data_IF_830205712192
#
_entry.id   IF_830205712192
#
_cell.length_a   1.000
_cell.length_b   1.000
_cell.length_c   1.000
_cell.angle_alpha   90.00
_cell.angle_beta   90.00
_cell.angle_gamma   90.00
#
_symmetry.space_group_name_H-M   'P 1'
#
loop_
_entity.id
_entity.type
_entity.pdbx_description
1 polymer ?
#
# COMPACT_ATOMS: atom_id res chain seq x y z
N UNK A 1 13.54 -17.05 -11.48
CA UNK A 1 14.39 -15.95 -12.22
C UNK A 1 15.48 -15.19 -11.21
N UNK A 2 16.65 -14.90 -11.45
CA UNK A 2 17.19 -14.21 -11.05
C UNK A 2 16.99 -12.74 -11.24
N UNK A 3 16.81 -11.42 -10.15
CA UNK A 3 16.91 -10.16 -10.27
C UNK A 3 18.13 -9.65 -11.43
N UNK A 4 17.59 -9.45 -12.50
CA UNK A 4 18.50 -8.75 -13.16
C UNK A 4 19.27 -7.14 -13.12
N UNK A 5 18.53 -6.23 -12.39
CA UNK A 5 18.90 -4.83 -12.22
C UNK A 5 17.66 -4.16 -11.13
N UNK A 6 18.25 -3.47 -10.08
CA UNK A 6 17.52 -3.06 -8.73
C UNK A 6 17.99 -1.23 -8.91
N UNK A 7 17.42 -0.57 -8.87
CA UNK A 7 17.70 1.09 -8.28
C UNK A 7 17.45 1.49 -7.14
N UNK A 8 18.00 1.63 -6.12
CA UNK A 8 17.44 2.42 -4.45
C UNK A 8 17.54 3.97 -4.93
N UNK A 9 16.20 4.26 -4.42
CA UNK A 9 16.10 5.55 -4.00
C UNK A 9 16.00 6.06 -2.65
N UNK A 10 16.43 7.33 -2.04
CA UNK A 10 16.27 7.31 -0.88
C UNK A 10 15.97 8.80 -0.55
N UNK A 11 14.92 8.92 -0.21
CA UNK A 11 14.09 10.54 -0.09
C UNK A 11 12.47 10.39 0.52
N UNK A 12 12.37 11.66 0.70
CA UNK A 12 10.48 11.56 0.90
C UNK A 12 10.37 11.81 -0.60
N UNK A 13 9.51 10.92 -0.78
CA UNK A 13 8.58 10.78 -2.02
C UNK A 13 7.63 11.66 -2.27
N UNK A 14 7.21 12.83 -1.41
CA UNK A 14 6.14 14.01 -1.55
C UNK A 14 6.96 14.97 -2.09
N UNK A 15 8.36 14.79 -1.54
CA UNK A 15 9.44 16.07 -2.26
C UNK A 15 10.72 16.11 -3.09
N UNK A 16 10.82 14.29 -3.26
CA UNK A 16 11.60 13.87 -4.25
C UNK A 16 11.07 12.75 -5.03
N UNK A 17 11.72 12.95 -6.14
CA UNK A 17 11.27 12.05 -7.09
C UNK A 17 12.44 10.86 -7.98
N UNK A 18 12.40 9.75 -8.27
CA UNK A 18 13.42 9.44 -9.06
C UNK A 18 13.18 10.15 -10.64
N UNK A 19 14.06 10.71 -10.99
CA UNK A 19 14.39 11.47 -12.24
C UNK A 19 14.59 9.90 -13.42
N UNK A 20 14.32 10.38 -14.63
CA UNK A 20 14.89 9.35 -15.87
C UNK A 20 14.69 7.53 -15.77
N UNK A 21 13.58 7.76 -14.37
CA UNK A 21 13.24 6.21 -14.76
C UNK A 21 12.51 5.50 -15.94
N UNK A 22 12.97 4.36 -16.22
CA UNK A 22 11.83 3.72 -17.81
C UNK A 22 10.48 3.83 -17.60
N UNK A 23 10.10 3.43 -18.53
CA UNK A 23 8.05 3.47 -18.12
C UNK A 23 8.18 1.83 -17.60
N UNK A 24 7.57 2.25 -16.67
CA UNK A 24 6.87 1.12 -15.68
C UNK A 24 5.49 0.82 -16.12
N UNK A 25 5.13 -0.86 -15.92
CA UNK A 25 4.59 -1.39 -16.02
C UNK A 25 3.61 -1.59 -14.80
N UNK A 26 4.17 -1.68 -14.06
CA UNK A 26 3.48 -1.35 -12.14
C UNK A 26 4.17 -0.80 -11.53
N UNK A 27 3.21 -0.29 -10.48
CA UNK A 27 3.50 0.79 -9.13
C UNK A 27 2.93 -0.31 -8.03
N UNK A 28 3.83 -0.20 -6.82
CA UNK A 28 3.40 -0.89 -5.65
C UNK A 28 3.59 -0.13 -4.81
N UNK A 29 2.45 0.53 -3.97
CA UNK A 29 2.38 1.25 -3.13
C UNK A 29 2.03 0.24 -1.70
N UNK A 30 2.92 0.10 -0.43
CA UNK A 30 2.40 -1.14 0.30
C UNK A 30 1.99 -0.34 1.36
N UNK A 31 1.27 0.17 2.25
CA UNK A 31 1.29 0.88 4.03
C UNK A 31 1.77 2.03 3.57
N UNK A 32 1.86 2.76 2.98
CA UNK A 32 2.28 3.97 2.67
C UNK A 32 1.79 5.01 2.36
N UNK A 33 0.65 5.19 1.72
CA UNK A 33 -0.50 6.31 1.17
C UNK A 33 -0.86 6.82 2.34
N UNK A 34 -0.89 6.53 3.46
CA UNK A 34 -2.05 7.09 4.30
C UNK A 34 -0.71 8.40 5.03
N UNK A 35 0.59 8.03 4.97
CA UNK A 35 1.22 8.94 5.47
C UNK A 35 1.10 10.49 4.28
N UNK A 36 0.87 10.30 3.50
CA UNK A 36 0.94 11.73 2.48
C UNK A 36 -0.82 12.38 2.30
N UNK A 37 -1.64 11.71 3.28
CA UNK A 37 -2.96 12.02 3.11
C UNK A 37 -3.72 13.24 4.32
N UNK A 38 -2.15 13.98 5.02
CA UNK A 38 -2.56 14.93 5.55
C UNK A 38 -3.02 16.09 4.98
N UNK A 39 -2.46 16.19 3.59
CA UNK A 39 -3.41 17.64 2.45
C UNK A 39 -3.78 16.89 0.99
N UNK A 40 -4.55 17.76 0.25
CA UNK A 40 -4.80 17.29 -0.77
C UNK A 40 -3.52 17.35 -1.89
N UNK A 41 -2.66 17.99 -1.92
CA UNK A 41 -1.46 18.60 -2.20
C UNK A 41 -0.30 18.10 -1.97
N UNK A 42 0.21 17.13 -0.86
CA UNK A 42 0.84 16.31 -0.64
C UNK A 42 0.53 14.79 -0.78
N UNK A 43 -0.63 14.56 -1.38
CA UNK A 43 -1.23 13.11 -1.37
C UNK A 43 -1.36 12.92 -3.16
N UNK A 44 -1.42 14.40 -3.71
CA UNK A 44 -1.51 14.55 -5.39
C UNK A 44 0.20 14.18 -5.93
N UNK A 45 0.41 14.88 -4.79
CA UNK A 45 2.41 14.99 -5.00
C UNK A 45 2.68 13.86 -5.04
N UNK A 46 2.57 13.33 -3.58
CA UNK A 46 3.29 11.72 -3.62
C UNK A 46 2.29 10.94 -4.58
N UNK A 47 1.56 10.97 -5.07
CA UNK A 47 0.97 9.68 -6.34
C UNK A 47 1.93 9.97 -7.61
N UNK A 48 1.42 11.58 -7.71
CA UNK A 48 2.40 11.80 -9.12
C UNK A 48 4.09 11.18 -9.34
N UNK A 49 4.36 11.47 -8.17
CA UNK A 49 6.06 11.07 -8.01
C UNK A 49 6.17 9.60 -8.49
N UNK A 50 5.11 8.71 -6.81
CA UNK A 50 5.52 7.36 -7.42
C UNK A 50 4.88 6.92 -8.78
N UNK A 51 4.03 7.23 -9.21
CA UNK A 51 3.42 6.84 -10.39
C UNK A 51 4.56 7.33 -11.60
N UNK A 52 5.54 8.14 -11.41
CA UNK A 52 6.81 8.12 -12.45
C UNK A 52 5.61 8.14 -13.92
N UNK A 53 6.96 7.58 -14.69
CA UNK A 53 6.13 7.33 -16.11
C UNK A 53 5.75 5.35 -16.08
N UNK A 54 4.14 5.69 -15.83
CA UNK A 54 3.39 4.40 -15.58
C UNK A 54 3.13 4.67 -17.26
N UNK A 55 3.41 3.51 -17.84
CA UNK A 55 2.73 3.21 -19.34
C UNK A 55 1.63 3.31 -19.18
N UNK A 56 0.64 3.15 -20.26
CA UNK A 56 -0.91 3.49 -20.69
C UNK A 56 -1.15 2.13 -20.56
N UNK A 57 -2.41 1.72 -19.78
CA UNK A 57 -2.72 0.14 -19.36
C UNK A 57 -1.76 -0.20 -17.72
N UNK A 58 -0.72 0.70 -17.38
CA UNK A 58 -0.24 0.01 -16.08
C UNK A 58 -1.16 0.18 -14.84
N UNK A 59 -0.62 -0.35 -14.36
CA UNK A 59 -1.51 -0.83 -12.42
C UNK A 59 -0.69 -0.16 -11.69
N UNK A 60 -1.35 0.39 -10.86
CA UNK A 60 -1.21 0.46 -9.56
C UNK A 60 -1.47 0.08 -8.87
N UNK A 61 -0.93 -1.03 -7.42
CA UNK A 61 -1.42 -1.62 -6.99
C UNK A 61 -1.27 -1.56 -5.26
N UNK A 62 -2.24 -0.80 -4.76
CA UNK A 62 -2.31 -0.50 -3.32
C UNK A 62 -2.57 -0.46 -2.46
N UNK A 63 -2.28 -0.43 -0.60
CA UNK A 63 -2.37 -1.00 0.37
C UNK A 63 -2.44 0.02 1.24
N UNK A 64 -3.45 0.33 2.31
CA UNK A 64 -3.82 1.04 3.03
C UNK A 64 -4.88 0.86 3.64
N UNK A 65 -4.84 1.65 5.10
CA UNK A 65 -6.31 1.28 5.98
C UNK A 65 -7.17 1.41 5.80
N UNK A 66 -8.26 0.68 5.66
CA UNK A 66 -9.52 0.53 5.11
C UNK A 66 -10.63 1.75 6.14
N UNK A 67 -11.23 3.19 5.17
CA UNK A 67 -11.40 4.24 5.99
C UNK A 67 -13.07 3.51 6.52
N UNK A 68 -13.61 2.53 6.50
CA UNK A 68 -15.11 2.35 7.15
C UNK A 68 -14.90 0.97 8.00
N UNK A 69 -13.86 0.52 8.23
CA UNK A 69 -13.49 0.09 9.28
C UNK A 69 -12.80 0.83 10.04
N UNK A 70 -11.93 1.93 9.69
CA UNK A 70 -11.19 2.94 10.81
C UNK A 70 -12.85 3.32 11.79
N UNK A 71 -13.89 3.74 10.78
CA UNK A 71 -15.40 4.46 11.16
C UNK A 71 -15.57 3.40 12.58
N UNK A 72 -15.44 2.30 12.32
CA UNK A 72 -15.69 1.25 13.35
C UNK A 72 -14.91 1.09 14.58
N UNK A 73 -13.95 1.51 14.43
CA UNK A 73 -12.75 1.61 15.77
C UNK A 73 -13.00 3.04 16.49
N UNK A 74 -13.21 4.02 15.37
CA UNK A 74 -13.80 5.03 15.84
C UNK A 74 -14.61 5.54 16.72
N UNK A 75 -15.78 4.83 16.50
CA UNK A 75 -17.12 5.14 16.63
C UNK A 75 -16.89 3.90 18.26
N UNK A 76 -16.21 2.85 18.22
CA UNK A 76 -15.58 2.25 19.59
C UNK A 76 -15.04 3.10 20.53
N UNK A 77 -13.85 3.53 20.61
CA UNK A 77 -12.84 4.40 20.55
C UNK A 77 -13.73 5.90 21.20
N UNK A 78 -14.92 6.46 20.83
CA UNK A 78 -15.08 8.15 21.04
C UNK A 78 -16.63 7.74 22.62
N UNK A 79 -16.79 6.41 22.31
CA UNK A 79 -17.71 5.87 23.47
C UNK A 79 -17.17 6.19 25.13
N UNK A 80 -15.95 6.27 24.49
CA UNK A 80 -15.20 6.10 26.18
C UNK A 80 -13.50 7.03 26.10
N UNK A 81 -14.19 8.27 25.82
CA UNK A 81 -12.62 9.00 25.99
C UNK A 81 -12.18 9.06 27.03
N UNK A 82 -10.56 8.84 26.75
CA UNK A 82 -9.40 9.19 28.05
C UNK A 82 -9.62 10.95 28.55
N UNK A 83 -9.03 11.00 29.53
CA UNK A 83 -8.96 11.87 30.70
C UNK A 83 -8.43 13.20 29.86
N UNK A 84 -7.18 13.10 29.08
CA UNK A 84 -6.64 13.95 28.11
C UNK A 84 -7.68 13.64 27.19
N UNK A 85 -8.67 13.65 26.41
CA UNK A 85 -9.39 13.83 25.69
C UNK A 85 -9.24 13.07 24.07
N UNK A 86 -8.27 11.95 24.59
CA UNK A 86 -7.88 11.52 23.79
C UNK A 86 -9.11 9.75 23.50
N UNK A 87 -9.28 9.35 21.74
CA UNK A 87 -10.18 8.63 21.89
C UNK A 87 -9.17 7.04 21.29
N UNK A 88 -9.43 5.89 22.04
CA UNK A 88 -8.82 4.90 21.89
C UNK A 88 -9.44 3.70 21.22
N UNK A 89 -8.51 2.73 20.59
CA UNK A 89 -9.35 1.56 20.03
C UNK A 89 -7.94 0.60 19.98
N UNK A 90 -8.24 -0.22 21.12
CA UNK A 90 -7.10 -1.10 20.76
C UNK A 90 -7.49 -3.13 21.03
N UNK A 91 -6.46 -3.59 20.93
CA UNK A 91 -6.68 -5.15 21.05
C UNK A 91 -5.12 -5.84 21.85
N UNK A 92 -4.79 -6.87 21.57
CA UNK A 92 -3.39 -7.60 22.44
C UNK A 92 -2.18 -6.91 21.57
N UNK A 93 -2.74 -6.79 19.93
CA UNK A 93 -1.68 -6.55 18.68
C UNK A 93 -1.69 -5.26 18.04
N UNK A 94 -2.98 -4.71 18.52
CA UNK A 94 -2.62 -2.91 18.16
C UNK A 94 -3.46 -1.87 19.14
N UNK A 95 -3.11 -0.97 18.87
CA UNK A 95 -3.43 0.80 19.41
C UNK A 95 -3.62 1.72 18.64
N UNK A 96 -4.83 2.33 18.56
CA UNK A 96 -5.37 3.22 17.65
C UNK A 96 -5.60 4.35 18.52
N UNK A 97 -5.34 5.66 18.38
CA UNK A 97 -5.31 6.34 19.08
C UNK A 97 -6.13 7.63 18.34
N UNK A 98 -7.19 8.38 18.40
CA UNK A 98 -7.17 9.79 17.98
C UNK A 98 -7.05 10.59 18.99
N UNK A 99 -6.66 11.93 18.24
CA UNK A 99 -5.76 13.16 19.26
C UNK A 99 -7.11 13.73 19.93
N UNK A 100 -8.09 13.60 19.49
CA UNK A 100 -9.27 14.31 20.45
C UNK A 100 -10.49 13.55 19.89
N UNK A 101 -11.85 14.25 20.22
CA UNK A 101 -13.39 13.71 20.30
C UNK A 101 -13.49 14.31 19.20
N UNK A 102 -13.10 14.67 18.10
CA UNK A 102 -13.58 15.89 17.09
C UNK A 102 -13.03 15.08 15.72
N UNK A 103 -11.46 14.69 15.68
CA UNK A 103 -11.27 13.68 14.63
C UNK A 103 -11.72 12.56 15.00
N UNK A 104 -12.00 11.75 16.34
CA UNK A 104 -13.10 10.78 16.51
C UNK A 104 -13.91 10.35 15.64
N UNK A 105 -15.14 11.37 15.81
CA UNK A 105 -16.08 11.42 15.22
C UNK A 105 -16.25 12.14 13.89
N UNK A 106 -15.53 12.75 13.33
CA UNK A 106 -15.47 12.94 11.57
C UNK A 106 -15.17 11.24 11.18
N UNK A 107 -13.70 10.20 11.94
CA UNK A 107 -13.77 8.93 11.41
C UNK A 107 -15.31 8.34 11.59
N UNK A 108 -15.58 8.44 12.23
CA UNK A 108 -16.46 8.09 12.80
C UNK A 108 -17.77 7.40 11.68
N UNK A 109 -18.14 8.79 10.78
CA UNK A 109 -19.02 9.96 10.25
C UNK A 109 -18.23 9.54 8.81
N UNK A 110 -17.00 8.55 8.71
CA UNK A 110 -16.48 8.24 7.28
C UNK A 110 -16.06 9.55 6.49
N UNK A 111 -16.06 10.92 7.12
CA UNK A 111 -16.03 11.99 6.36
C UNK A 111 -15.06 12.04 5.31
N UNK A 112 -15.23 12.47 4.21
CA UNK A 112 -14.14 12.51 3.06
C UNK A 112 -13.33 13.66 3.06
N UNK A 113 -12.35 13.74 4.12
CA UNK A 113 -11.87 14.86 4.22
C UNK A 113 -9.93 14.60 4.39
N UNK A 114 -9.47 15.63 4.08
CA UNK A 114 -7.42 15.20 4.42
C UNK A 114 -7.78 15.64 5.61
N UNK A 115 -6.16 15.10 6.39
CA UNK A 115 -5.85 15.74 7.35
C UNK A 115 -6.30 15.14 8.65
N UNK A 116 -7.21 13.88 8.57
CA UNK A 116 -7.34 12.70 9.21
C UNK A 116 -6.88 12.22 10.09
N UNK A 117 -5.75 12.34 11.29
CA UNK A 117 -4.91 12.14 11.63
C UNK A 117 -5.54 11.08 12.85
N UNK A 118 -4.74 9.74 12.92
CA UNK A 118 -4.61 8.98 14.15
C UNK A 118 -3.43 8.44 14.46
N UNK A 119 -2.67 8.19 15.74
CA UNK A 119 -1.61 7.25 15.49
C UNK A 119 -1.85 6.41 15.74
N UNK A 120 -1.35 4.95 14.85
CA UNK A 120 -1.24 3.44 14.95
C UNK A 120 0.19 2.92 15.53
N UNK A 121 0.11 2.13 16.36
CA UNK A 121 0.78 1.53 17.12
C UNK A 121 0.59 -0.17 16.74
N UNK A 122 1.36 -0.85 16.48
CA UNK A 122 2.04 -2.81 16.17
C UNK A 122 2.44 -3.18 17.44
N UNK A 123 2.14 -3.35 17.73
CA UNK A 123 2.65 -4.48 19.50
C UNK A 123 3.62 -5.38 18.94
N UNK A 124 5.05 -5.13 19.93
CA UNK A 124 6.27 -6.01 19.99
C UNK A 124 6.89 -5.67 18.72
N UNK A 125 6.40 -5.06 17.22
CA UNK A 125 7.15 -4.68 15.98
C UNK A 125 7.67 -3.39 16.13
N UNK A 126 7.61 -2.48 16.81
CA UNK A 126 8.36 -1.44 17.34
C UNK A 126 7.48 0.09 16.32
N UNK A 127 6.36 -0.47 15.83
CA UNK A 127 5.97 0.48 14.32
C UNK A 127 4.96 1.29 15.48
N UNK A 128 5.06 3.10 15.52
CA UNK A 128 4.51 3.70 16.22
C UNK A 128 4.28 5.07 15.15
N UNK A 129 3.48 5.24 14.73
CA UNK A 129 3.38 6.41 13.42
C UNK A 129 2.03 6.95 13.26
N UNK A 130 2.26 8.11 13.16
CA UNK A 130 1.06 9.33 13.00
C UNK A 130 0.41 9.06 11.40
N UNK A 131 -0.36 8.92 11.19
CA UNK A 131 -1.29 8.10 9.74
C UNK A 131 -2.34 9.22 9.76
N UNK A 132 -2.94 9.16 8.50
CA UNK A 132 -3.79 10.31 8.34
C UNK A 132 -4.97 8.93 7.20
N UNK A 133 -6.34 9.09 7.71
CA UNK A 133 -7.03 8.09 6.75
C UNK A 133 -7.27 8.66 5.48
N UNK A 134 -7.63 7.78 4.59
CA UNK A 134 -7.65 7.52 3.17
C UNK A 134 -9.19 6.88 2.85
N UNK A 135 -10.09 8.37 2.76
CA UNK A 135 -11.59 8.01 2.14
C UNK A 135 -11.48 7.53 0.80
N UNK A 136 -12.39 6.49 0.39
CA UNK A 136 -12.17 6.27 -1.17
C UNK A 136 -12.46 7.28 -2.11
N UNK A 137 -13.50 7.84 -1.80
CA UNK A 137 -13.68 8.70 -2.64
C UNK A 137 -13.00 10.11 -3.03
N UNK A 138 -11.84 10.37 -1.72
CA UNK A 138 -11.03 11.48 -1.81
C UNK A 138 -9.82 10.86 -2.81
N UNK A 139 -9.18 9.65 -2.94
CA UNK A 139 -8.84 8.85 -3.68
C UNK A 139 -8.86 8.57 -4.53
N UNK A 140 -10.18 8.45 -5.39
CA UNK A 140 -11.08 8.18 -6.78
C UNK A 140 -10.43 9.88 -7.18
N UNK A 141 -10.79 10.27 -6.59
CA UNK A 141 -10.86 12.45 -7.11
C UNK A 141 -9.19 12.28 -7.33
N UNK A 142 -8.14 12.33 -6.63
CA UNK A 142 -6.81 12.19 -7.25
C UNK A 142 -6.37 11.28 -8.00
N UNK A 143 -6.58 10.16 -8.13
CA UNK A 143 -6.55 9.03 -8.97
C UNK A 143 -7.00 9.75 -10.77
N UNK A 144 -8.34 9.99 -10.68
CA UNK A 144 -9.02 10.73 -11.86
C UNK A 144 -7.88 11.94 -11.96
N UNK A 145 -7.29 12.90 -11.57
CA UNK A 145 -6.74 13.66 -11.62
C UNK A 145 -5.31 13.60 -12.36
N UNK A 146 -5.26 12.62 -11.98
CA UNK A 146 -3.81 11.64 -12.54
C UNK A 146 -4.24 10.53 -13.54
N UNK A 147 -5.24 10.98 -14.64
CA UNK A 147 -5.67 9.49 -15.11
C UNK A 147 -5.57 8.13 -14.97
N UNK A 148 -5.76 7.90 -13.55
CA UNK A 148 -5.71 6.69 -13.14
C UNK A 148 -7.50 6.37 -13.21
N UNK A 149 -7.83 5.43 -13.53
CA UNK A 149 -9.50 4.64 -13.31
C UNK A 149 -8.75 3.54 -12.26
N UNK A 150 -9.37 3.82 -11.08
CA UNK A 150 -9.77 3.05 -10.16
C UNK A 150 -10.83 0.97 -10.73
N UNK A 151 -10.44 0.33 -10.40
CA UNK A 151 -10.34 -1.01 -11.03
C UNK A 151 -11.02 -2.15 -10.35
N UNK A 152 -10.20 -2.13 -9.00
CA UNK A 152 -10.79 -2.90 -8.18
C UNK A 152 -10.88 -2.24 -6.63
N UNK A 153 -11.40 -2.50 -5.74
CA UNK A 153 -11.30 -1.86 -4.52
C UNK A 153 -11.90 -2.93 -3.27
N UNK A 154 -10.82 -3.61 -3.19
CA UNK A 154 -11.35 -4.84 -2.20
C UNK A 154 -10.67 -5.05 -0.89
N UNK A 155 -11.91 -5.07 0.63
CA UNK A 155 -10.91 -5.22 1.85
C UNK A 155 -9.99 -6.94 2.14
N UNK A 156 -9.60 -6.74 2.78
CA UNK A 156 -8.80 -8.11 3.01
C UNK A 156 -9.06 -9.49 3.06
N UNK A 157 -10.28 -9.07 4.29
CA UNK A 157 -11.70 -9.68 4.18
C UNK A 157 -12.28 -10.99 2.86
N UNK A 158 -12.06 -10.11 2.15
CA UNK A 158 -13.06 -10.21 0.51
C UNK A 158 -11.63 -10.54 -0.38
N UNK A 159 -10.37 -10.53 -0.45
CA UNK A 159 -9.17 -10.41 -1.40
C UNK A 159 -9.17 -11.69 -2.23
N UNK A 160 -9.80 -13.37 -1.65
CA UNK A 160 -9.73 -14.34 -2.19
C UNK A 160 -11.08 -14.56 -2.61
N UNK A 161 -12.26 -13.65 -2.12
CA UNK A 161 -13.49 -13.96 -2.49
C UNK A 161 -13.98 -13.36 -3.96
N UNK A 162 -12.79 -13.02 -4.46
CA UNK A 162 -12.97 -11.29 -5.88
C UNK A 162 -13.50 -12.75 -6.44
N UNK A 163 -15.15 -12.45 -6.72
CA UNK A 163 -15.90 -13.59 -7.65
C UNK A 163 -15.33 -13.26 -9.60
N UNK A 164 -14.97 -14.96 -9.54
CA UNK A 164 -14.30 -15.09 -10.95
C UNK A 164 -13.17 -15.07 -11.03
N UNK A 165 -12.51 -15.59 -9.87
CA UNK A 165 -11.43 -15.79 -9.29
C UNK A 165 -11.17 -17.03 -10.02
N UNK A 166 -9.90 -18.01 -10.54
CA UNK A 166 -10.23 -19.25 -10.84
C UNK A 166 -9.49 -20.44 -9.87
N UNK A 167 -9.87 -21.28 -9.59
CA UNK A 167 -9.48 -22.02 -8.49
C UNK A 167 -7.98 -21.98 -8.46
N UNK A 168 -7.43 -21.86 -9.71
CA UNK A 168 -5.78 -21.77 -9.14
C UNK A 168 -5.11 -21.01 -8.62
N UNK A 169 -5.99 -19.54 -8.41
CA UNK A 169 -5.41 -18.60 -7.77
C UNK A 169 -5.41 -18.72 -6.07
N UNK A 170 -6.62 -19.21 -5.19
CA UNK A 170 -6.46 -19.61 -4.07
C UNK A 170 -5.45 -20.48 -3.94
N UNK A 171 -5.49 -21.84 -4.30
CA UNK A 171 -4.60 -23.15 -4.29
C UNK A 171 -3.22 -22.44 -4.25
N UNK A 172 -2.84 -21.51 -5.26
CA UNK A 172 -1.52 -20.88 -5.41
C UNK A 172 -1.00 -20.38 -3.80
N UNK A 173 -1.96 -19.41 -3.71
CA UNK A 173 -1.94 -18.45 -2.32
C UNK A 173 -2.09 -19.56 -0.96
N UNK A 174 -3.36 -20.60 -0.91
CA UNK A 174 -2.61 -21.69 0.21
C UNK A 174 -1.33 -22.19 0.03
N UNK A 175 -0.92 -22.43 -0.77
CA UNK A 175 0.48 -23.67 -1.47
C UNK A 175 1.77 -22.40 -1.21
N UNK A 176 1.61 -21.34 -1.36
CA UNK A 176 2.74 -20.26 -0.69
C UNK A 176 2.77 -19.78 0.55
N UNK A 177 1.16 -19.76 1.23
CA UNK A 177 1.62 -19.39 2.62
C UNK A 177 1.57 -20.59 3.05
N UNK A 178 1.49 -21.81 3.05
CA UNK A 178 2.31 -22.87 3.94
C UNK A 178 4.01 -22.80 3.49
N UNK A 179 4.38 -22.26 2.34
CA UNK A 179 5.60 -22.54 2.16
C UNK A 179 6.35 -20.81 3.35
N UNK A 180 5.57 -20.55 3.74
CA UNK A 180 5.80 -19.40 4.31
C UNK A 180 6.32 -19.65 5.64
N UNK A 181 5.67 -21.21 6.17
CA UNK A 181 5.52 -21.14 7.35
C UNK A 181 4.48 -21.04 8.28
N UNK A 182 3.15 -20.98 7.58
CA UNK A 182 1.83 -20.63 8.34
C UNK A 182 1.63 -21.86 8.99
N UNK A 183 1.02 -22.18 10.27
CA UNK A 183 0.77 -23.19 10.91
C UNK A 183 -0.49 -23.63 10.66
N UNK A 184 -0.60 -24.90 9.73
CA UNK A 184 -2.10 -24.82 9.57
C UNK A 184 -2.86 -25.46 11.45
N UNK A 185 -3.76 -24.87 12.02
CA UNK A 185 -4.34 -25.18 12.48
C UNK A 185 -6.26 -24.36 12.40
N UNK A 186 -7.18 -24.95 12.26
CA UNK A 186 -8.44 -24.37 12.42
C UNK A 186 -9.38 -23.68 13.34
N UNK A 187 -9.40 -22.08 12.79
CA UNK A 187 -9.98 -21.39 12.94
C UNK A 187 -10.33 -20.21 12.33
N UNK A 188 -11.55 -19.68 12.23
CA UNK A 188 -11.87 -18.47 11.72
C UNK A 188 -12.09 -17.76 10.00
N UNK A 189 -13.57 -18.09 10.09
CA UNK A 189 -14.26 -18.50 8.29
C UNK A 189 -13.45 -17.70 7.22
N UNK A 190 -12.59 -17.00 7.33
CA UNK A 190 -11.71 -16.07 6.02
C UNK A 190 -10.35 -17.00 5.70
N UNK A 191 -9.69 -17.14 6.42
CA UNK A 191 -8.22 -17.37 6.58
C UNK A 191 -8.10 -19.35 6.56
N UNK A 192 -9.67 -19.53 7.20
CA UNK A 192 -9.53 -20.94 7.27
C UNK A 192 -9.53 -22.00 5.95
N UNK A 193 -10.03 -21.16 4.91
CA UNK A 193 -9.97 -21.61 3.07
C UNK A 193 -8.56 -21.57 2.77
N UNK A 194 -7.54 -20.99 3.23
CA UNK A 194 -6.13 -20.51 2.76
C UNK A 194 -5.20 -22.17 3.99
N UNK A 195 -6.12 -22.24 5.13
CA UNK A 195 -5.49 -23.05 5.65
C UNK A 195 -4.82 -22.94 7.10
N UNK A 196 -5.30 -21.06 7.26
CA UNK A 196 -4.58 -20.46 7.91
C UNK A 196 -5.30 -20.39 9.00
N UNK A 197 -4.17 -20.48 10.55
CA UNK A 197 -4.85 -20.20 11.72
C UNK A 197 -4.62 -18.66 12.00
N UNK A 198 -5.75 -17.91 12.38
CA UNK A 198 -5.38 -16.69 12.84
C UNK A 198 -6.38 -16.38 14.18
N UNK A 199 -5.65 -15.94 14.86
CA UNK A 199 -6.46 -15.31 16.39
C UNK A 199 -7.19 -14.41 15.89
N UNK A 200 -8.63 -13.88 17.23
CA UNK A 200 -9.26 -13.04 17.00
C UNK A 200 -8.71 -11.30 16.51
N UNK A 201 -7.23 -11.36 17.24
CA UNK A 201 -6.93 -9.89 17.26
C UNK A 201 -6.04 -9.74 16.08
N UNK A 202 -5.51 -10.96 15.58
CA UNK A 202 -5.43 -10.98 13.94
C UNK A 202 -5.95 -11.05 13.24
N UNK A 203 -6.95 -11.47 13.34
CA UNK A 203 -8.04 -11.52 12.26
C UNK A 203 -9.06 -9.89 11.97
N UNK A 204 -8.23 -9.03 13.31
CA UNK A 204 -9.21 -7.86 13.59
C UNK A 204 -8.45 -6.48 12.85
N UNK A 205 -6.74 -7.42 13.07
CA UNK A 205 -5.82 -6.50 12.70
C UNK A 205 -5.39 -6.47 11.01
N UNK A 206 -6.19 -7.40 10.25
CA UNK A 206 -6.14 -7.70 9.24
C UNK A 206 -7.90 -6.89 8.29
N UNK A 207 -8.69 -6.98 9.21
CA UNK A 207 -9.68 -6.31 8.52
C UNK A 207 -9.64 -4.78 8.66
N UNK A 208 -7.97 -4.54 9.44
CA UNK A 208 -8.27 -3.02 8.80
C UNK A 208 -7.33 -2.83 7.59
N UNK A 209 -7.17 -3.49 6.79
CA UNK A 209 -6.58 -2.73 5.74
C UNK A 209 -7.86 -3.18 4.18
N UNK A 210 -7.66 -2.55 3.15
CA UNK A 210 -8.24 -2.88 1.93
C UNK A 210 -7.26 -2.41 0.99
N UNK A 211 -7.10 -3.08 -0.52
CA UNK A 211 -6.36 -3.34 -1.48
C UNK A 211 -7.22 -2.60 -2.82
N UNK A 212 -6.88 -1.82 -3.09
CA UNK A 212 -6.84 -1.14 -3.89
C UNK A 212 -5.90 -1.56 -5.80
N UNK A 213 -6.57 -1.46 -7.06
CA UNK A 213 -5.95 -1.30 -8.61
C UNK A 213 -6.48 -0.64 -9.14
N UNK A 214 -5.68 0.17 -9.61
CA UNK A 214 -5.62 1.41 -10.41
C UNK A 214 -5.26 1.27 -11.87
N UNK A 215 -5.71 1.39 -12.89
CA UNK A 215 -5.27 1.41 -13.95
C UNK A 215 -5.14 2.59 -14.86
N UNK A 216 -3.80 3.17 -15.38
CA UNK A 216 -3.51 4.25 -16.46
C UNK A 216 -4.56 4.50 -17.15
N UNK A 217 -4.78 5.20 -17.68
CA UNK A 217 -5.63 5.59 -19.21
C UNK A 217 -4.45 5.95 -20.35
N UNK A 218 -5.46 5.09 -21.69
CA UNK A 218 -4.28 5.83 -22.47
C UNK A 218 -3.96 7.55 -22.88
N UNK A 219 -2.88 7.71 -23.35
CA UNK A 219 -2.87 9.53 -23.71
C UNK A 219 -1.41 9.44 -24.20
N UNK A 220 -1.75 10.62 -25.30
CA UNK A 220 -0.94 11.21 -26.03
C UNK A 220 0.99 11.33 -25.49
N UNK A 221 1.97 10.53 -26.28
CA UNK A 221 2.81 10.58 -25.82
C UNK A 221 3.45 9.51 -24.90
N UNK A 222 2.51 8.69 -24.37
CA UNK A 222 2.49 7.50 -23.70
C UNK A 222 2.21 6.44 -24.05
N UNK A 223 3.67 5.24 -23.96
CA UNK A 223 3.85 4.18 -24.70
C UNK A 223 2.73 2.76 -24.13
N UNK A 224 2.67 2.06 -24.98
CA UNK A 224 1.49 0.99 -24.44
C UNK A 224 2.49 -0.01 -23.47
N UNK A 225 1.71 -0.81 -22.89
CA UNK A 225 2.67 -2.01 -22.04
C UNK A 225 3.66 -2.81 -22.90
N UNK A 226 3.39 -2.80 -24.21
CA UNK A 226 3.95 -3.66 -25.07
C UNK A 226 4.92 -2.89 -25.69
N UNK A 227 5.39 -1.81 -25.94
CA UNK A 227 5.70 -1.17 -26.36
C UNK A 227 7.20 -0.35 -25.56
N UNK A 228 6.91 -0.27 -23.76
CA UNK A 228 6.99 -0.03 -22.71
C UNK A 228 8.11 -1.00 -22.11
N UNK A 229 7.75 -2.98 -22.63
CA UNK A 229 8.45 -3.69 -22.06
C UNK A 229 9.46 -4.17 -22.75
N UNK A 230 9.03 -3.89 -24.54
CA UNK A 230 10.04 -3.69 -25.28
C UNK A 230 11.04 -3.15 -25.59
N UNK A 231 10.86 -1.54 -25.24
CA UNK A 231 12.39 -0.60 -24.31
C UNK A 231 13.16 -0.81 -23.48
N UNK A 232 12.42 -1.51 -22.19
CA UNK A 232 12.99 -2.24 -21.14
C UNK A 232 13.97 -3.39 -21.71
N UNK A 233 13.76 -4.17 -22.10
CA UNK A 233 14.25 -5.20 -22.70
C UNK A 233 15.31 -4.72 -23.67
N UNK A 234 15.43 -3.78 -24.65
CA UNK A 234 16.30 -3.44 -25.64
C UNK A 234 17.05 -2.61 -24.65
N UNK A 235 16.94 -2.03 -23.41
CA UNK A 235 17.60 -1.17 -22.27
C UNK A 235 18.84 -2.76 -21.42
N UNK A 236 17.83 -3.65 -20.96
CA UNK A 236 18.63 -4.45 -20.47
C UNK A 236 19.70 -5.56 -21.14
N UNK A 237 19.77 -5.47 -22.56
CA UNK A 237 20.11 -6.51 -23.62
C UNK A 237 21.39 -5.25 -23.82
N UNK A 238 21.34 -4.43 -23.43
CA UNK A 238 22.70 -2.97 -24.12
C UNK A 238 23.19 -2.95 -22.64
N UNK A 239 22.90 -3.39 -21.69
CA UNK A 239 23.57 -3.05 -20.30
C UNK A 239 24.12 -2.00 -19.68
N UNK A 240 23.21 -1.05 -20.32
CA UNK A 240 23.74 0.53 -20.35
C UNK A 240 23.76 0.88 -18.54
N UNK A 241 24.70 1.45 -18.06
CA UNK A 241 24.09 1.88 -16.57
C UNK A 241 23.83 2.86 -16.45
N UNK A 242 22.82 3.03 -15.29
CA UNK A 242 22.26 4.51 -15.16
C UNK A 242 22.98 4.50 -13.22
N UNK A 243 23.29 5.97 -13.10
CA UNK A 243 23.65 6.12 -11.63
C UNK A 243 22.71 5.68 -10.83
N UNK A 244 23.12 4.84 -9.85
CA UNK A 244 22.23 4.27 -8.80
C UNK A 244 21.58 2.63 -9.17
N UNK A 245 22.30 2.24 -10.42
CA UNK A 245 21.39 1.05 -10.64
C UNK A 245 22.74 0.14 -9.94
N UNK A 246 22.04 -0.88 -9.06
CA UNK A 246 22.59 -2.38 -8.82
C UNK A 246 22.50 -3.17 -9.69
N UNK A 247 23.58 -4.29 -10.27
CA UNK A 247 23.43 -5.10 -10.75
C UNK A 247 23.59 -6.02 -10.14
N UNK A 248 22.82 -7.32 -9.50
CA UNK A 248 22.77 -8.54 -9.46
C UNK A 248 23.86 -9.46 -9.94
N UNK A 249 25.18 -9.43 -9.17
CA UNK A 249 25.86 -10.55 -9.57
C UNK A 249 27.27 -9.93 -9.61
N UNK A 250 27.36 -8.01 -9.22
CA UNK A 250 28.38 -7.80 -9.12
C UNK A 250 28.85 -7.66 -7.72
N UNK A 251 30.16 -8.43 -7.13
CA UNK A 251 30.50 -7.92 -5.95
C UNK A 251 30.81 -6.57 -5.45
N UNK A 252 29.70 -5.62 -4.36
CA UNK A 252 30.45 -4.41 -4.08
C UNK A 252 31.88 -3.93 -4.55
N UNK A 253 32.63 -3.33 -4.95
CA UNK A 253 33.76 -3.10 -4.26
C UNK A 253 33.41 -1.89 -3.22
N UNK A 254 34.12 -2.33 -2.29
CA UNK A 254 33.99 -1.48 -1.36
C UNK A 254 35.17 -0.08 -1.50
N UNK A 255 34.79 0.85 -2.05
CA UNK A 255 36.09 1.84 -1.93
C UNK A 255 36.72 2.12 -0.81
N UNK A 256 37.86 1.27 -0.71
CA UNK A 256 38.54 1.41 0.61
C UNK A 256 38.68 3.23 1.01
N UNK A 257 38.74 3.51 2.18
CA UNK A 257 38.39 5.05 2.63
C UNK A 257 39.75 5.70 2.30
N UNK A 258 39.58 6.59 1.82
CA UNK A 258 40.55 7.89 1.22
C UNK A 258 41.32 7.83 2.36
N UNK A 259 42.83 7.92 2.47
CA UNK A 259 43.95 8.09 3.09
C UNK A 259 43.51 9.45 4.01
#
# INVERSE_FOLDING_TARGET
GSLRRARLFVGDVVHSAPLDLPWQHVVSIQFALQYSFSTEETAIRFLRHALGQLAAGGLLLLVTVDAEQLATLARAASRCPRADGSCVAENSLFCMTFPDQELAHKAEACVAEFGLRYHFALADEGIGCEECAVPEPLLRRLLNKLDMELVLSVPFTELLHVAGQPPKAATLAGELLERLGAEQKRSYAIYDRLGLAVSKDEAEVVRLYRAFVARRRPAAGRPSLAAAAAEASARLIRSEPCPGDVLAGLEPELAAPAP
#
